data_IF_404814654618
#
_entry.id   IF_404814654618
#
_cell.length_a   1.000
_cell.length_b   1.000
_cell.length_c   1.000
_cell.angle_alpha   90.00
_cell.angle_beta   90.00
_cell.angle_gamma   90.00
#
_symmetry.space_group_name_H-M   'P 1'
#
loop_
_entity.id
_entity.type
_entity.pdbx_description
1 polymer ?
#
# COMPACT_ATOMS: atom_id res chain seq x y z
N UNK A 1 -27.15 4.50 -21.36
CA UNK A 1 -26.23 3.46 -21.63
C UNK A 1 -25.18 4.53 -21.92
N UNK A 2 -24.21 4.76 -21.14
CA UNK A 2 -23.12 4.59 -21.28
C UNK A 2 -22.00 3.51 -21.95
N UNK A 3 -21.20 3.73 -22.71
CA UNK A 3 -20.02 2.62 -23.29
C UNK A 3 -19.97 2.13 -22.59
N UNK A 4 -19.23 0.66 -22.31
CA UNK A 4 -18.21 0.82 -20.86
C UNK A 4 -16.81 0.45 -21.81
N UNK A 5 -16.83 0.70 -22.88
CA UNK A 5 -15.69 0.76 -23.67
C UNK A 5 -14.69 1.87 -23.84
N UNK A 6 -15.36 3.48 -23.38
CA UNK A 6 -14.89 4.40 -23.62
C UNK A 6 -13.86 5.05 -23.02
N UNK A 7 -14.03 4.19 -21.52
CA UNK A 7 -13.48 5.19 -20.03
C UNK A 7 -12.35 4.42 -19.45
N UNK A 8 -11.70 3.30 -19.79
CA UNK A 8 -10.56 2.96 -19.04
C UNK A 8 -9.71 2.65 -20.09
N UNK A 9 -8.58 3.89 -20.31
CA UNK A 9 -7.15 3.69 -20.88
C UNK A 9 -6.63 2.69 -20.03
N UNK A 10 -5.46 2.08 -20.50
CA UNK A 10 -5.03 0.65 -20.60
C UNK A 10 -5.09 1.25 -18.77
N UNK A 11 -5.20 0.28 -17.76
CA UNK A 11 -4.83 -0.03 -16.65
C UNK A 11 -3.30 -0.53 -16.72
N UNK A 12 -2.27 0.50 -15.59
CA UNK A 12 -1.07 0.01 -15.98
C UNK A 12 -0.42 0.57 -15.09
N UNK A 13 0.04 0.14 -14.18
CA UNK A 13 1.03 0.45 -13.05
C UNK A 13 1.38 1.95 -13.21
N UNK A 14 1.75 2.33 -14.67
CA UNK A 14 2.58 3.43 -15.04
C UNK A 14 1.22 4.38 -14.64
N UNK A 15 -0.08 4.67 -15.25
CA UNK A 15 -0.94 5.55 -15.19
C UNK A 15 -1.79 5.55 -13.67
N UNK A 16 -1.00 4.47 -12.59
CA UNK A 16 -1.75 4.11 -11.29
C UNK A 16 -0.64 5.59 -10.63
N UNK A 17 1.01 5.44 -11.12
CA UNK A 17 1.91 6.69 -10.48
C UNK A 17 1.19 7.99 -11.47
N UNK A 18 1.33 8.37 -12.53
CA UNK A 18 0.63 9.50 -13.13
C UNK A 18 -0.64 10.45 -12.23
N UNK A 19 -1.72 9.30 -11.84
CA UNK A 19 -2.67 9.74 -11.28
C UNK A 19 -2.08 9.78 -10.21
N UNK A 20 -1.14 9.37 -9.06
CA UNK A 20 -0.84 9.88 -7.78
C UNK A 20 0.11 10.72 -7.42
N UNK A 21 0.75 10.96 -8.70
CA UNK A 21 1.33 12.13 -9.06
C UNK A 21 0.73 14.06 -8.75
N UNK A 22 -0.40 13.14 -9.94
CA UNK A 22 -0.94 14.53 -10.25
C UNK A 22 -2.46 15.09 -9.36
N UNK A 23 -2.64 13.93 -8.15
CA UNK A 23 -3.52 14.38 -7.37
C UNK A 23 -2.79 15.61 -6.45
N UNK A 24 -3.68 16.69 -6.16
CA UNK A 24 -3.12 17.62 -5.41
C UNK A 24 -2.68 17.13 -3.78
N UNK A 25 -1.49 17.24 -3.27
CA UNK A 25 -1.32 17.65 -1.83
C UNK A 25 -2.68 18.83 -0.75
N UNK A 26 -2.40 18.59 0.22
CA UNK A 26 -3.20 19.56 1.03
C UNK A 26 -2.45 20.24 2.10
N UNK A 27 -2.71 21.34 2.94
CA UNK A 27 -2.09 21.38 3.84
C UNK A 27 -1.99 20.76 4.77
N UNK A 28 -2.21 19.72 5.24
CA UNK A 28 -2.93 18.63 6.16
C UNK A 28 -3.01 17.10 5.60
N UNK A 29 -2.26 16.99 4.33
CA UNK A 29 -2.32 15.84 3.60
C UNK A 29 -1.22 16.17 2.32
N UNK A 30 -0.17 15.31 2.90
CA UNK A 30 1.10 15.35 2.25
C UNK A 30 1.05 14.35 0.75
N UNK A 31 1.45 14.79 -0.32
CA UNK A 31 1.74 13.89 -1.22
C UNK A 31 2.86 13.54 -1.69
N UNK A 32 3.49 12.36 -1.29
CA UNK A 32 4.71 11.60 -0.77
C UNK A 32 4.97 11.64 -2.40
N UNK A 33 4.40 11.52 -3.64
CA UNK A 33 4.96 11.08 -5.24
C UNK A 33 5.36 12.43 -6.01
N UNK A 34 4.56 13.52 -4.95
CA UNK A 34 5.21 14.93 -5.66
C UNK A 34 5.76 15.90 -4.94
N UNK A 35 5.65 15.73 -3.70
CA UNK A 35 6.04 16.97 -2.72
C UNK A 35 7.16 16.03 -1.79
N UNK A 36 8.31 17.07 -1.41
CA UNK A 36 9.08 16.45 -0.51
C UNK A 36 9.30 17.71 0.95
N UNK A 37 9.93 17.15 1.77
CA UNK A 37 10.49 17.87 3.26
C UNK A 37 11.64 18.23 3.27
N UNK A 38 12.29 19.76 2.92
CA UNK A 38 13.49 20.28 2.98
C UNK A 38 14.35 20.28 3.54
N UNK A 39 13.39 19.60 5.37
CA UNK A 39 14.25 19.26 6.27
C UNK A 39 15.39 17.94 6.25
N UNK A 40 14.23 16.58 5.85
CA UNK A 40 15.03 15.48 5.85
C UNK A 40 14.79 15.03 4.59
N UNK A 41 15.03 15.27 3.34
CA UNK A 41 14.54 15.32 1.76
C UNK A 41 15.57 16.01 1.10
N UNK A 42 15.89 15.75 0.06
CA UNK A 42 16.41 15.95 -1.59
C UNK A 42 15.31 16.34 -2.58
N UNK A 43 15.13 17.05 -3.13
CA UNK A 43 14.24 17.44 -4.36
C UNK A 43 14.13 16.54 -5.24
N UNK A 44 14.65 15.45 -5.51
CA UNK A 44 14.16 14.25 -6.19
C UNK A 44 13.84 13.40 -5.27
N UNK A 45 13.32 13.36 -3.97
CA UNK A 45 12.42 12.52 -3.23
C UNK A 45 11.22 12.01 -3.53
N UNK A 46 10.72 12.68 -4.41
CA UNK A 46 9.49 11.88 -4.94
C UNK A 46 9.55 11.52 -6.04
N UNK A 47 10.56 11.36 -6.75
CA UNK A 47 10.47 10.53 -7.95
C UNK A 47 11.22 9.46 -7.50
N UNK A 48 11.84 9.38 -6.81
CA UNK A 48 12.39 8.00 -5.86
C UNK A 48 11.27 7.36 -5.19
N UNK A 49 10.63 7.63 -4.61
CA UNK A 49 9.33 7.36 -3.84
C UNK A 49 8.59 6.31 -4.89
N UNK A 50 7.90 7.17 -6.25
CA UNK A 50 7.56 6.78 -7.47
C UNK A 50 8.30 5.62 -7.97
N UNK A 51 9.28 5.94 -7.83
CA UNK A 51 10.51 4.33 -8.90
C UNK A 51 10.21 3.57 -7.88
N UNK A 52 10.07 3.41 -6.36
CA UNK A 52 9.87 2.37 -5.50
C UNK A 52 8.66 1.87 -5.38
N UNK A 53 7.60 2.53 -5.95
CA UNK A 53 6.34 2.19 -6.13
C UNK A 53 6.21 1.53 -7.14
N UNK A 54 6.85 1.95 -8.30
CA UNK A 54 6.97 1.22 -9.90
C UNK A 54 7.55 -0.11 -9.95
N UNK A 55 8.44 -0.22 -9.02
CA UNK A 55 9.28 -1.60 -9.17
C UNK A 55 8.90 -2.56 -7.97
N UNK A 56 8.45 -1.86 -6.64
CA UNK A 56 7.34 -2.84 -6.15
C UNK A 56 5.92 -3.51 -6.79
N UNK A 57 5.52 -2.91 -7.46
CA UNK A 57 4.17 -3.22 -8.55
C UNK A 57 4.67 -3.93 -9.31
N UNK A 58 5.99 -3.51 -10.15
CA UNK A 58 5.94 -4.73 -10.84
C UNK A 58 6.20 -5.68 -10.91
N UNK A 59 7.07 -5.90 -9.58
CA UNK A 59 7.69 -7.42 -8.75
C UNK A 59 6.22 -8.34 -8.26
N UNK A 60 5.41 -7.49 -8.03
CA UNK A 60 4.29 -7.89 -7.29
C UNK A 60 3.40 -8.30 -9.05
N UNK A 61 3.40 -7.63 -9.54
CA UNK A 61 2.52 -8.33 -11.00
C UNK A 61 3.24 -9.82 -11.80
N UNK A 62 4.79 -9.67 -11.76
CA UNK A 62 5.58 -11.17 -12.21
C UNK A 62 5.40 -11.73 -10.93
N UNK A 63 5.23 -12.02 -10.12
CA UNK A 63 4.92 -12.95 -9.40
C UNK A 63 3.38 -13.38 -8.60
N UNK A 64 2.38 -12.95 -9.16
CA UNK A 64 1.02 -12.97 -9.01
C UNK A 64 0.68 -12.48 -7.34
N UNK A 65 -0.33 -12.01 -7.70
CA UNK A 65 -1.04 -11.39 -5.99
C UNK A 65 -2.32 -12.43 -5.63
N UNK A 66 -2.30 -13.03 -4.60
CA UNK A 66 -3.23 -14.09 -4.32
C UNK A 66 -4.05 -12.91 -2.98
N UNK A 67 -3.34 -12.24 -2.58
CA UNK A 67 -4.00 -11.70 -1.25
C UNK A 67 -3.38 -10.20 -1.15
N UNK A 68 -4.57 -9.28 -1.24
CA UNK A 68 -4.10 -7.80 -0.90
C UNK A 68 -4.31 -7.52 0.52
N UNK A 69 -3.60 -7.07 1.71
CA UNK A 69 -3.76 -6.24 2.60
C UNK A 69 -3.77 -4.76 2.26
N UNK A 70 -4.75 -4.48 2.52
CA UNK A 70 -5.56 -2.95 2.75
C UNK A 70 -5.43 -2.02 4.03
N UNK A 71 -4.56 -1.33 3.71
CA UNK A 71 -4.56 -0.58 5.04
C UNK A 71 -5.21 0.91 5.02
N UNK A 72 -4.78 1.75 6.46
CA UNK A 72 -5.43 3.36 6.18
C UNK A 72 -5.06 4.22 5.29
N UNK A 73 -3.54 4.66 5.82
CA UNK A 73 -3.05 5.29 5.18
C UNK A 73 -1.27 5.17 5.46
N UNK A 74 -0.73 6.07 4.65
CA UNK A 74 0.89 6.01 5.06
C UNK A 74 0.90 7.01 6.76
N UNK A 75 1.70 6.23 7.27
CA UNK A 75 2.23 6.85 8.25
C UNK A 75 3.65 7.83 8.24
N UNK A 76 4.07 8.75 9.20
CA UNK A 76 5.52 9.75 9.04
C UNK A 76 6.29 8.68 8.94
N UNK A 77 6.71 7.47 9.56
CA UNK A 77 7.59 6.72 9.42
C UNK A 77 7.37 5.55 8.68
N UNK A 78 6.64 5.09 7.75
CA UNK A 78 6.14 4.58 6.68
C UNK A 78 5.88 4.57 5.02
N UNK A 79 5.11 4.54 4.32
CA UNK A 79 5.39 5.03 3.11
C UNK A 79 5.47 6.49 2.79
N UNK A 80 5.03 7.23 3.64
CA UNK A 80 5.47 8.59 3.24
C UNK A 80 6.79 8.97 3.17
N UNK A 81 7.85 8.25 3.60
CA UNK A 81 8.49 8.31 3.47
C UNK A 81 9.78 7.55 1.96
N UNK A 82 9.03 6.16 1.87
CA UNK A 82 9.74 5.16 0.66
C UNK A 82 8.84 4.71 -0.50
N UNK A 83 7.24 5.63 -0.29
CA UNK A 83 6.31 5.17 -1.24
C UNK A 83 5.95 4.10 -1.55
N UNK A 84 6.24 3.07 -0.86
CA UNK A 84 5.88 1.63 -0.26
C UNK A 84 4.88 1.54 0.57
N UNK A 85 3.66 1.17 0.50
CA UNK A 85 2.92 0.75 1.63
C UNK A 85 3.18 0.22 2.54
N UNK A 86 3.42 0.21 4.48
CA UNK A 86 3.49 -0.61 5.53
C UNK A 86 5.02 -0.71 5.21
N UNK A 87 5.64 -0.12 4.39
CA UNK A 87 7.29 0.06 4.35
C UNK A 87 7.81 1.23 4.56
N UNK A 88 8.50 1.36 6.27
CA UNK A 88 9.22 2.17 6.10
C UNK A 88 10.72 2.44 5.43
N UNK A 89 11.58 2.62 5.98
CA UNK A 89 13.39 3.28 5.70
C UNK A 89 13.76 1.78 5.68
N UNK A 90 13.45 1.51 7.41
CA UNK A 90 14.27 0.14 7.98
C UNK A 90 14.04 -1.12 7.29
N UNK A 91 12.54 -1.28 6.55
CA UNK A 91 12.23 -1.80 5.97
C UNK A 91 12.60 -2.51 4.36
N UNK A 92 12.80 -1.40 3.85
CA UNK A 92 13.17 -1.62 2.03
C UNK A 92 14.20 -2.73 1.77
N UNK A 93 15.15 -2.66 2.69
CA UNK A 93 15.74 -3.90 2.26
C UNK A 93 15.43 -5.42 2.10
N UNK A 94 14.68 -5.69 3.48
CA UNK A 94 13.89 -6.60 3.97
C UNK A 94 12.69 -6.63 2.50
N UNK A 95 11.92 -5.68 2.49
CA UNK A 95 11.22 -5.85 0.90
C UNK A 95 12.27 -6.48 -0.87
N UNK A 96 13.65 -5.39 -0.52
CA UNK A 96 13.85 -5.81 -2.19
C UNK A 96 14.49 -6.88 -1.78
N UNK A 97 15.07 -7.89 -0.94
CA UNK A 97 15.35 -9.08 -0.81
C UNK A 97 14.21 -10.40 -1.08
N UNK A 98 13.28 -10.09 -0.67
CA UNK A 98 11.78 -10.73 -1.09
C UNK A 98 11.42 -10.46 -1.88
N UNK A 99 11.22 -9.23 -3.05
CA UNK A 99 11.08 -9.09 -4.77
C UNK A 99 12.10 -9.90 -5.21
N UNK A 100 13.72 -9.91 -4.75
CA UNK A 100 14.21 -10.27 -5.70
C UNK A 100 14.81 -9.25 -6.13
N UNK A 101 14.94 -7.73 -5.88
CA UNK A 101 14.84 -6.25 -7.02
C UNK A 101 16.47 -6.04 -6.73
N UNK A 102 17.03 -5.67 -7.81
CA UNK A 102 18.56 -5.31 -8.60
C UNK A 102 18.56 -4.53 -9.04
N UNK A 103 18.99 -3.35 -8.74
CA UNK A 103 19.26 -2.94 -7.68
C UNK A 103 17.98 -2.92 -6.67
N UNK A 104 18.36 -2.65 -5.20
CA UNK A 104 17.13 -2.89 -4.06
C UNK A 104 16.74 -1.60 -4.19
N UNK A 105 15.97 -1.14 -3.43
CA UNK A 105 14.50 -0.27 -3.42
C UNK A 105 15.64 1.02 -2.59
N UNK A 106 15.16 2.01 -2.96
CA UNK A 106 16.09 3.12 -2.72
C UNK A 106 15.90 4.35 -1.59
N UNK A 107 16.34 4.99 -0.95
CA UNK A 107 16.10 5.78 0.32
C UNK A 107 15.76 7.03 -0.06
N UNK A 108 14.21 7.75 -0.20
CA UNK A 108 14.04 9.24 -0.36
C UNK A 108 14.50 9.93 0.61
N UNK A 109 15.07 9.61 2.17
CA UNK A 109 15.33 10.23 3.12
C UNK A 109 16.74 10.42 3.18
N UNK A 110 17.37 11.93 3.85
CA UNK A 110 18.61 11.78 4.25
C UNK A 110 19.05 11.43 5.49
N UNK A 111 17.79 11.62 6.55
CA UNK A 111 17.35 11.24 8.16
C UNK A 111 17.56 9.91 8.05
N UNK A 112 19.24 8.95 8.83
CA UNK A 112 19.53 7.64 9.08
C UNK A 112 18.87 7.32 10.69
N UNK A 113 17.86 6.89 10.71
CA UNK A 113 17.23 7.00 11.50
C UNK A 113 16.40 5.18 11.70
N UNK A 114 17.03 4.02 11.19
CA UNK A 114 16.69 3.16 10.93
C UNK A 114 15.65 2.09 11.98
N UNK A 115 15.78 2.59 13.17
CA UNK A 115 15.26 2.14 14.24
C UNK A 115 13.91 2.70 14.55
N UNK A 116 13.35 3.35 13.91
CA UNK A 116 11.83 4.23 14.04
C UNK A 116 10.69 3.80 12.77
N UNK A 117 10.75 2.39 13.40
CA UNK A 117 9.46 1.62 12.90
C UNK A 117 8.03 2.32 13.15
N UNK A 118 7.05 2.19 12.25
CA UNK A 118 5.96 1.75 13.37
C UNK A 118 5.41 0.83 14.17
N UNK A 119 4.43 0.84 14.98
CA UNK A 119 4.16 -0.45 15.87
C UNK A 119 3.53 -1.46 14.75
N UNK A 120 2.57 -0.55 13.92
CA UNK A 120 1.48 -1.20 13.13
C UNK A 120 2.35 -1.76 12.07
N UNK A 121 3.28 -1.37 11.49
CA UNK A 121 4.48 -1.85 10.36
C UNK A 121 4.74 -3.11 10.76
N UNK A 122 5.76 -3.00 11.95
CA UNK A 122 6.25 -3.89 12.70
C UNK A 122 4.89 -5.38 13.14
N UNK A 123 3.93 -4.91 13.68
CA UNK A 123 2.67 -5.79 13.59
C UNK A 123 2.19 -6.68 12.23
N UNK A 124 2.70 -5.62 11.18
CA UNK A 124 2.24 -6.41 9.62
C UNK A 124 3.12 -7.21 9.48
N UNK A 125 4.62 -6.96 9.70
CA UNK A 125 5.43 -7.50 8.73
C UNK A 125 5.67 -9.18 9.60
N UNK A 126 5.53 -9.13 11.26
CA UNK A 126 5.52 -10.18 11.80
C UNK A 126 4.35 -11.23 11.58
N UNK A 127 3.49 -10.54 11.42
CA UNK A 127 2.11 -11.55 10.85
C UNK A 127 2.04 -11.81 9.31
N UNK A 128 3.02 -11.57 8.43
CA UNK A 128 2.93 -11.65 7.21
C UNK A 128 3.28 -13.19 6.82
N UNK A 129 2.82 -13.90 6.32
CA UNK A 129 3.01 -15.01 5.37
C UNK A 129 4.05 -15.32 4.28
N UNK A 130 4.48 -16.52 4.30
CA UNK A 130 5.82 -16.89 3.30
C UNK A 130 5.71 -16.13 2.11
N UNK A 131 4.20 -16.60 1.10
CA UNK A 131 3.60 -15.85 0.16
C UNK A 131 3.85 -13.93 0.63
N UNK A 132 4.20 -13.14 -0.05
CA UNK A 132 3.99 -11.42 0.33
C UNK A 132 2.72 -10.95 -0.06
N UNK A 133 1.52 -10.71 0.54
CA UNK A 133 0.90 -10.30 0.12
C UNK A 133 0.81 -9.00 -0.38
N UNK A 134 -0.14 -8.49 -1.74
CA UNK A 134 0.04 -7.32 -1.99
C UNK A 134 -0.61 -5.99 -1.28
N UNK A 135 0.69 -5.31 -0.60
CA UNK A 135 0.23 -4.57 0.22
C UNK A 135 0.07 -2.97 -0.40
N UNK A 136 -1.39 -2.23 0.26
CA UNK A 136 -1.85 -1.50 -0.22
C UNK A 136 -2.48 -0.63 0.76
N UNK A 137 -2.91 0.83 0.46
CA UNK A 137 -3.57 2.01 1.78
C UNK A 137 -5.02 2.51 0.90
N UNK A 138 -5.91 2.92 1.85
CA UNK A 138 -7.04 3.22 1.29
C UNK A 138 -6.90 4.81 0.99
N UNK A 139 -6.09 5.11 1.04
CA UNK A 139 -5.44 6.77 1.54
C UNK A 139 -4.00 6.97 1.13
N UNK A 140 -3.02 7.14 -0.40
CA UNK A 140 -1.98 6.99 -0.51
C UNK A 140 -1.10 8.17 -0.26
N UNK A 141 -1.41 9.24 0.48
CA UNK A 141 -1.48 10.61 0.62
C UNK A 141 -1.03 9.77 2.25
N UNK A 142 -0.41 11.46 3.29
CA UNK A 142 0.13 11.03 4.58
C UNK A 142 -0.95 12.25 5.38
N UNK A 143 -2.06 11.72 5.63
CA UNK A 143 -2.81 12.72 6.67
C UNK A 143 -2.34 13.39 7.94
N UNK A 144 -1.76 14.41 8.15
CA UNK A 144 -1.15 14.38 9.39
C UNK A 144 -2.17 15.90 9.95
N UNK A 145 -1.59 16.28 11.02
CA UNK A 145 -2.13 17.49 11.97
C UNK A 145 -0.99 18.53 12.31
N UNK A 146 -0.80 19.71 12.00
CA UNK A 146 0.16 20.94 12.68
C UNK A 146 0.91 21.24 11.03
N UNK A 147 1.62 21.84 10.81
CA UNK A 147 2.04 22.65 10.32
C UNK A 147 3.73 21.62 9.82
N UNK A 148 4.27 20.63 10.78
CA UNK A 148 4.80 19.94 9.94
C UNK A 148 4.24 18.28 9.83
N UNK A 149 4.31 17.50 8.88
CA UNK A 149 3.47 16.09 8.49
C UNK A 149 4.27 15.01 9.68
N UNK A 150 4.15 15.43 10.83
CA UNK A 150 4.94 14.41 11.98
C UNK A 150 4.09 13.88 12.52
N UNK A 151 2.36 14.36 12.94
CA UNK A 151 1.34 13.52 13.82
C UNK A 151 0.36 12.94 12.94
N UNK A 152 0.22 11.56 12.78
CA UNK A 152 -0.59 10.93 12.04
C UNK A 152 -2.53 11.65 12.41
N UNK A 153 -3.34 11.56 11.21
CA UNK A 153 -4.52 11.44 11.79
C UNK A 153 -5.05 10.65 10.91
N UNK A 154 -6.24 10.66 11.42
CA UNK A 154 -7.05 9.39 10.27
C UNK A 154 -7.37 10.44 9.12
N UNK A 155 -7.54 9.56 7.86
CA UNK A 155 -8.30 10.44 6.66
C UNK A 155 -9.55 10.66 6.56
N UNK A 156 -10.15 11.79 6.32
CA UNK A 156 -11.21 12.34 5.97
C UNK A 156 -12.01 11.39 4.96
N UNK A 157 -13.27 11.51 5.13
CA UNK A 157 -14.70 10.51 4.28
C UNK A 157 -14.18 11.34 2.43
N UNK A 158 -13.74 12.37 2.63
CA UNK A 158 -13.72 13.17 1.31
C UNK A 158 -11.87 12.50 0.41
N UNK A 159 -10.95 12.07 1.58
CA UNK A 159 -9.96 11.71 1.10
C UNK A 159 -9.73 10.74 0.83
N UNK A 160 -10.67 9.80 1.50
CA UNK A 160 -10.64 8.34 1.04
C UNK A 160 -11.44 8.19 -0.39
N UNK A 161 -12.54 9.26 -0.63
CA UNK A 161 -13.55 9.11 -1.73
C UNK A 161 -12.64 9.22 -3.01
N UNK A 162 -11.77 10.72 -2.59
CA UNK A 162 -10.61 10.93 -3.43
C UNK A 162 -9.05 10.27 -4.68
N UNK A 163 -9.26 8.95 -3.48
CA UNK A 163 -8.42 7.96 -3.87
C UNK A 163 -8.85 6.88 -4.05
N UNK A 164 -10.27 6.91 -4.03
CA UNK A 164 -11.18 5.38 -5.04
C UNK A 164 -11.02 4.74 -6.00
N UNK A 165 -10.60 5.85 -7.00
CA UNK A 165 -10.06 5.30 -8.30
C UNK A 165 -9.16 4.40 -8.32
N UNK A 166 -7.76 5.04 -7.52
CA UNK A 166 -6.51 4.44 -7.58
C UNK A 166 -6.71 2.90 -6.85
N UNK A 167 -7.83 2.64 -5.69
CA UNK A 167 -8.13 1.64 -5.19
C UNK A 167 -8.40 0.60 -5.94
N UNK A 168 -9.35 1.31 -7.01
CA UNK A 168 -10.09 0.54 -7.93
C UNK A 168 -9.13 0.05 -9.14
N UNK A 169 -8.13 0.78 -9.11
CA UNK A 169 -7.32 0.57 -10.74
C UNK A 169 -6.38 -0.99 -9.93
N UNK A 170 -5.99 -0.93 -8.44
CA UNK A 170 -5.31 -1.59 -8.08
C UNK A 170 -6.14 -2.56 -8.22
N UNK A 171 -7.01 -3.45 -7.79
CA UNK A 171 -7.98 -4.37 -7.65
C UNK A 171 -7.95 -4.65 -9.08
N UNK A 172 -8.50 -3.88 -10.10
CA UNK A 172 -8.87 -4.52 -11.55
C UNK A 172 -7.24 -4.51 -12.05
N UNK A 173 -6.01 -4.23 -11.72
CA UNK A 173 -5.00 -4.99 -12.65
C UNK A 173 -4.53 -5.95 -11.67
N UNK A 174 -4.77 -6.05 -9.95
CA UNK A 174 -3.81 -7.59 -9.71
C UNK A 174 -4.40 -8.43 -9.16
N UNK A 175 -6.20 -8.53 -9.61
CA UNK A 175 -6.99 -9.11 -9.34
C UNK A 175 -7.02 -10.07 -8.59
N UNK A 176 -6.84 -9.48 -6.93
CA UNK A 176 -6.62 -10.41 -5.78
C UNK A 176 -7.97 -11.54 -5.15
N UNK A 177 -7.44 -12.61 -4.99
CA UNK A 177 -8.78 -13.34 -4.98
C UNK A 177 -8.91 -12.84 -3.22
N UNK A 178 -8.36 -12.38 -2.57
CA UNK A 178 -8.94 -12.10 -1.35
C UNK A 178 -8.30 -11.15 -1.24
N UNK A 179 -9.04 -10.32 -0.06
CA UNK A 179 -8.88 -8.71 0.36
C UNK A 179 -8.85 -8.92 2.03
N UNK A 180 -8.13 -8.49 2.94
CA UNK A 180 -7.69 -8.12 4.44
C UNK A 180 -7.97 -6.57 4.73
N UNK A 181 -9.19 -6.53 5.24
CA UNK A 181 -8.92 -4.50 4.98
C UNK A 181 -8.48 -4.51 6.67
N UNK A 182 -7.22 -4.08 7.38
CA UNK A 182 -6.80 -3.71 8.72
C UNK A 182 -7.13 -2.12 9.01
N UNK A 183 -8.34 -2.65 9.64
CA UNK A 183 -9.11 -1.76 10.48
C UNK A 183 -10.03 -0.64 9.68
N UNK A 184 -11.20 0.12 10.22
CA UNK A 184 -12.22 0.57 10.12
C UNK A 184 -12.54 1.52 8.55
N UNK A 185 -11.39 2.21 8.35
CA UNK A 185 -11.22 2.89 7.34
C UNK A 185 -10.83 2.20 5.99
N UNK A 186 -9.92 1.45 5.99
CA UNK A 186 -9.51 -0.33 5.01
C UNK A 186 -10.93 -0.33 4.37
N UNK A 187 -11.72 -0.84 5.42
CA UNK A 187 -12.67 -1.89 5.10
C UNK A 187 -14.06 -0.88 4.86
N UNK A 188 -14.31 0.87 5.06
CA UNK A 188 -15.47 1.80 4.51
C UNK A 188 -14.75 1.73 2.83
N UNK A 189 -13.22 1.85 3.09
CA UNK A 189 -12.68 1.65 1.06
C UNK A 189 -13.07 0.96 0.58
N UNK A 190 -13.10 -0.35 0.79
CA UNK A 190 -13.84 -1.17 0.34
C UNK A 190 -14.82 -1.35 -0.24
N UNK A 191 -15.98 -1.41 1.14
CA UNK A 191 -17.34 -1.61 0.92
C UNK A 191 -17.87 0.00 -0.03
N UNK A 192 -17.37 0.88 -0.02
CA UNK A 192 -17.56 1.85 -0.74
C UNK A 192 -17.25 1.85 -2.13
N UNK A 193 -16.39 0.44 -2.97
CA UNK A 193 -16.32 0.33 -4.00
C UNK A 193 -17.10 -1.29 -4.46
N UNK A 194 -18.09 -1.83 -3.41
CA UNK A 194 -18.59 -2.81 -3.20
C UNK A 194 -17.57 -4.30 -3.79
N UNK A 195 -16.65 -3.76 -3.07
CA UNK A 195 -15.45 -4.95 -3.10
C UNK A 195 -15.18 -6.10 -1.94
N UNK A 196 -15.69 -7.42 -1.73
CA UNK A 196 -15.90 -8.12 -0.66
C UNK A 196 -14.11 -8.24 -0.18
N UNK A 197 -14.26 -7.88 1.42
CA UNK A 197 -13.41 -8.20 2.33
C UNK A 197 -13.22 -9.16 3.71
N UNK A 198 -12.35 -9.52 4.34
CA UNK A 198 -11.98 -9.75 5.19
C UNK A 198 -11.72 -8.28 6.44
N UNK A 199 -12.32 -8.21 7.19
CA UNK A 199 -12.10 -7.08 8.36
C UNK A 199 -11.65 -8.29 9.26
N UNK A 200 -10.25 -7.18 9.82
CA UNK A 200 -9.24 -7.46 11.03
C UNK A 200 -9.01 -6.19 11.81
N UNK A 201 -8.92 -6.20 13.40
CA UNK A 201 -8.65 -4.83 13.93
C UNK A 201 -7.37 -4.18 13.91
N UNK A 202 -7.28 -3.34 13.75
CA UNK A 202 -6.17 -2.17 13.47
C UNK A 202 -4.79 -2.29 14.61
N UNK A 203 -4.17 -3.04 14.32
CA UNK A 203 -2.89 -3.65 15.61
C UNK A 203 -2.70 -2.04 16.61
N UNK A 204 -2.75 -0.88 15.91
CA UNK A 204 -2.55 0.23 17.29
C UNK A 204 -3.61 0.33 17.86
N UNK A 205 -3.60 0.72 19.33
CA UNK A 205 -4.19 1.20 20.82
C UNK A 205 -5.07 -0.08 21.24
N UNK A 206 -4.16 -1.23 21.38
CA UNK A 206 -3.63 -2.37 22.00
C UNK A 206 -5.05 -3.50 21.14
N UNK A 207 -4.66 -2.92 20.26
CA UNK A 207 -5.73 -3.61 18.85
C UNK A 207 -4.46 -5.11 18.34
N UNK A 208 -3.11 -5.12 18.93
CA UNK A 208 -2.34 -5.89 18.66
C UNK A 208 -2.58 -7.68 18.47
N UNK A 209 -2.99 -8.22 19.52
CA UNK A 209 -3.88 -9.54 20.02
C UNK A 209 -4.87 -9.93 18.86
N UNK A 210 -5.81 -8.62 19.05
CA UNK A 210 -6.90 -9.18 18.34
C UNK A 210 -6.60 -9.13 16.51
N UNK A 211 -5.86 -8.17 16.02
CA UNK A 211 -5.24 -8.20 14.95
C UNK A 211 -4.25 -9.43 14.55
N UNK A 212 -3.26 -9.55 15.46
CA UNK A 212 -2.91 -11.26 14.94
C UNK A 212 -3.54 -12.58 14.73
N UNK A 213 -4.61 -12.41 16.05
CA UNK A 213 -5.57 -13.89 15.82
C UNK A 213 -6.98 -13.57 14.60
N UNK A 214 -6.94 -12.22 13.91
CA UNK A 214 -7.91 -12.15 13.08
C UNK A 214 -6.87 -12.63 11.25
N UNK A 215 -5.67 -12.32 11.52
CA UNK A 215 -4.57 -12.53 10.33
C UNK A 215 -4.59 -13.74 10.43
N UNK A 216 -4.19 -14.42 11.42
CA UNK A 216 -4.22 -16.12 11.20
C UNK A 216 -5.93 -17.20 10.71
N UNK A 217 -6.63 -16.87 11.42
CA UNK A 217 -8.05 -16.93 11.05
C UNK A 217 -8.32 -16.60 9.21
N UNK A 218 -7.50 -15.64 8.60
CA UNK A 218 -7.84 -15.58 7.19
C UNK A 218 -6.93 -16.21 6.74
N UNK A 219 -5.74 -16.54 7.55
CA UNK A 219 -4.75 -17.06 6.53
C UNK A 219 -4.82 -18.60 6.85
N UNK A 220 -5.62 -19.41 7.41
CA UNK A 220 -6.25 -20.36 7.89
C UNK A 220 -7.44 -21.07 7.10
N UNK A 221 -8.32 -19.89 6.29
CA UNK A 221 -9.38 -20.03 5.35
C UNK A 221 -9.01 -20.09 3.95
N UNK A 222 -7.41 -20.10 3.92
CA UNK A 222 -6.68 -20.01 2.27
C UNK A 222 -7.34 -20.87 1.29
N UNK A 223 -8.20 -21.34 0.52
CA UNK A 223 -8.63 -21.31 -0.41
C UNK A 223 -7.28 -22.62 -0.93
N UNK A 224 -7.19 -23.71 -1.32
CA UNK A 224 -6.29 -24.27 -2.04
C UNK A 224 -5.60 -23.64 -3.64
N UNK A 225 -3.93 -23.95 -3.58
CA UNK A 225 -3.86 -23.15 -4.34
C UNK A 225 -4.32 -23.75 -5.61
N UNK A 226 -4.48 -23.02 -6.97
CA UNK A 226 -4.73 -23.31 -8.18
C UNK A 226 -3.64 -24.36 -8.17
N UNK A 227 -4.61 -25.22 -9.41
CA UNK A 227 -3.29 -26.34 -9.99
C UNK A 227 -2.67 -25.54 -11.14
N UNK A 228 -1.61 -25.64 -11.46
CA UNK A 228 -0.81 -25.07 -12.13
C UNK A 228 -1.59 -25.52 -13.30
N UNK A 229 -1.73 -24.56 -14.78
CA UNK A 229 -1.90 -24.51 -15.88
C UNK A 229 -1.97 -26.13 -16.28
N UNK A 230 -2.68 -27.58 -16.37
CA UNK A 230 -1.59 -28.17 -17.57
C UNK A 230 -1.33 -28.05 -18.79
N UNK A 231 -0.05 -27.82 -18.82
CA UNK A 231 0.64 -27.90 -20.08
C UNK A 231 0.31 -28.96 -21.02
N UNK A 232 -0.88 -28.74 -21.97
CA UNK A 232 -1.27 -29.81 -22.95
C UNK A 232 -0.11 -29.97 -23.88
N UNK A 233 0.98 -30.78 -23.85
CA UNK A 233 2.01 -31.47 -24.49
C UNK A 233 1.35 -31.25 -25.77
N UNK A 234 1.75 -30.85 -27.09
CA UNK A 234 1.32 -31.16 -28.74
C UNK A 234 1.25 -32.37 -29.10
#
# INVERSE_FOLDING_TARGET
MIDPSTTFGRLSVDAILERLAALPGKADLFNPYAGFDAEIEDADAPATRRRNLQRYLAAMADRGVSDLWLGEAPSRFGARRTGVPFTGDGRLADLSERLRLDPPLARATREIRPTRESGTSREIWNAMPASLPLFWNAVLFHPHRGVRPLRNRTPTWTEIAEHREVLAMIVAIFEPRRILCIGRVAQRAADGLGIPATYVRHPAQGGAVRFRAGVAAFLDNRPPAAAPPSLSRP
#
